data_IF_039871797635
#
_entry.id   IF_039871797635
#
_cell.length_a   1.000
_cell.length_b   1.000
_cell.length_c   1.000
_cell.angle_alpha   90.00
_cell.angle_beta   90.00
_cell.angle_gamma   90.00
#
_symmetry.space_group_name_H-M   'P 1'
#
loop_
_entity.id
_entity.type
_entity.pdbx_description
1 polymer ?
#
# COMPACT_ATOMS: atom_id res chain seq x y z
N UNK A 1 22.26 -19.78 16.24
CA UNK A 1 21.27 -18.77 16.79
C UNK A 1 21.26 -17.44 15.47
N UNK A 2 20.78 -17.59 14.06
CA UNK A 2 20.81 -16.95 13.26
C UNK A 2 19.81 -15.24 13.91
N UNK A 3 19.91 -14.35 14.47
CA UNK A 3 19.78 -12.82 14.13
C UNK A 3 18.83 -12.51 13.64
N UNK A 4 17.97 -12.27 13.44
CA UNK A 4 16.69 -11.80 12.12
C UNK A 4 17.67 -10.55 11.36
N UNK A 5 17.87 -10.55 10.45
CA UNK A 5 18.45 -9.76 9.76
C UNK A 5 18.10 -8.12 9.68
N UNK A 6 17.00 -8.23 9.97
CA UNK A 6 16.27 -6.51 10.22
C UNK A 6 15.55 -6.43 11.67
N UNK A 7 16.33 -5.49 12.11
CA UNK A 7 15.06 -5.34 13.89
C UNK A 7 14.04 -5.21 13.31
N UNK A 8 12.88 -5.56 14.18
CA UNK A 8 11.54 -5.26 14.31
C UNK A 8 11.27 -3.98 13.82
N UNK A 9 11.59 -3.00 14.62
CA UNK A 9 11.50 -1.54 14.86
C UNK A 9 11.52 -0.97 13.45
N UNK A 10 12.88 -1.48 12.97
CA UNK A 10 13.85 -0.73 11.43
C UNK A 10 12.19 -1.45 10.10
N UNK A 11 11.86 -2.85 10.59
CA UNK A 11 11.04 -3.21 9.74
C UNK A 11 10.11 -2.60 9.42
N UNK A 12 9.34 -1.98 10.71
CA UNK A 12 8.28 -0.91 10.35
C UNK A 12 8.64 0.07 10.28
N UNK A 13 9.61 0.64 10.10
CA UNK A 13 9.74 2.24 10.05
C UNK A 13 9.82 2.06 8.09
N UNK A 14 10.49 1.15 7.51
CA UNK A 14 10.76 0.73 5.86
C UNK A 14 9.16 0.54 5.54
N UNK A 15 8.51 -0.05 6.43
CA UNK A 15 7.15 -0.46 6.07
C UNK A 15 6.41 0.48 5.84
N UNK A 16 6.25 1.30 6.91
CA UNK A 16 5.32 2.63 7.17
C UNK A 16 5.80 4.09 5.51
N UNK A 17 7.34 3.83 5.62
CA UNK A 17 8.08 4.58 4.61
C UNK A 17 7.12 4.11 3.16
N UNK A 18 7.54 2.88 2.59
CA UNK A 18 6.71 2.11 1.88
C UNK A 18 5.36 2.30 1.39
N UNK A 19 4.95 2.14 2.42
CA UNK A 19 3.31 2.59 2.38
C UNK A 19 3.05 4.20 2.01
N UNK A 20 3.75 5.07 2.26
CA UNK A 20 4.03 6.69 1.84
C UNK A 20 4.22 6.53 0.54
N UNK A 21 4.96 6.06 -0.18
CA UNK A 21 5.84 6.56 -1.19
C UNK A 21 4.92 6.12 -2.50
N UNK A 22 4.00 4.23 -1.44
CA UNK A 22 3.23 3.79 -2.53
C UNK A 22 2.12 4.64 -3.06
N UNK A 23 1.56 5.29 -1.55
CA UNK A 23 0.31 6.20 -1.87
C UNK A 23 0.51 7.34 -2.50
N UNK A 24 1.84 7.74 -2.45
CA UNK A 24 2.31 8.91 -3.40
C UNK A 24 1.96 8.98 -4.40
N UNK A 25 2.68 7.76 -5.15
CA UNK A 25 2.86 7.31 -6.71
C UNK A 25 1.40 6.85 -7.13
N UNK A 26 0.69 6.00 -6.29
CA UNK A 26 -0.71 5.65 -6.66
C UNK A 26 -1.52 6.99 -7.01
N UNK A 27 -1.62 7.77 -6.21
CA UNK A 27 -2.55 9.09 -6.40
C UNK A 27 -1.86 9.52 -7.51
N UNK A 28 -0.42 10.07 -7.56
CA UNK A 28 -0.16 10.93 -9.14
C UNK A 28 -0.52 9.77 -10.17
N UNK A 29 -0.59 8.39 -10.22
CA UNK A 29 -1.04 7.97 -11.37
C UNK A 29 -2.70 7.83 -11.29
N UNK A 30 -3.58 7.79 -10.09
CA UNK A 30 -5.02 8.03 -10.37
C UNK A 30 -5.66 9.22 -10.67
N UNK A 31 -4.75 10.14 -10.23
CA UNK A 31 -5.27 11.76 -10.96
C UNK A 31 -4.81 11.90 -12.38
N UNK A 32 -3.51 11.43 -12.55
CA UNK A 32 -3.06 11.47 -14.59
C UNK A 32 -4.16 10.58 -15.43
N UNK A 33 -4.57 9.55 -14.39
CA UNK A 33 -5.44 8.74 -15.17
C UNK A 33 -6.61 8.91 -15.72
N UNK A 34 -7.49 10.37 -14.42
CA UNK A 34 -8.54 10.85 -14.28
C UNK A 34 -8.47 11.73 -15.42
N UNK A 35 -7.86 12.14 -15.85
CA UNK A 35 -7.86 13.25 -17.27
C UNK A 35 -8.01 12.85 -18.62
N UNK A 36 -7.78 11.21 -18.69
CA UNK A 36 -8.06 10.49 -20.03
C UNK A 36 -9.60 9.94 -19.83
N UNK A 37 -10.28 10.15 -19.15
CA UNK A 37 -11.89 9.75 -18.76
C UNK A 37 -12.68 10.67 -19.81
N UNK A 38 -13.54 9.97 -20.63
CA UNK A 38 -14.83 10.90 -20.85
C UNK A 38 -15.58 11.59 -20.11
N UNK A 39 -15.88 12.98 -20.41
CA UNK A 39 -17.32 13.39 -19.54
C UNK A 39 -18.45 12.61 -19.03
N UNK A 40 -18.73 11.75 -18.44
CA UNK A 40 -19.35 10.89 -18.02
C UNK A 40 -19.55 10.30 -16.91
N UNK A 41 -20.88 10.65 -15.81
CA UNK A 41 -20.66 11.34 -14.51
C UNK A 41 -20.71 9.13 -13.96
N UNK A 42 -21.58 8.55 -15.09
CA UNK A 42 -21.18 6.87 -14.77
C UNK A 42 -20.17 6.26 -14.53
N UNK A 43 -18.98 6.84 -15.97
CA UNK A 43 -17.78 6.18 -15.79
C UNK A 43 -17.02 6.74 -14.65
N UNK A 44 -17.02 8.45 -14.38
CA UNK A 44 -16.60 8.73 -13.43
C UNK A 44 -16.76 8.13 -11.63
N UNK A 45 -18.27 7.54 -11.99
CA UNK A 45 -18.19 6.51 -10.17
C UNK A 45 -17.46 5.79 -10.12
N UNK A 46 -17.67 4.95 -11.30
CA UNK A 46 -17.22 3.64 -11.69
C UNK A 46 -15.49 3.49 -11.50
N UNK A 47 -14.95 4.81 -12.18
CA UNK A 47 -13.70 4.79 -11.94
C UNK A 47 -12.99 4.95 -9.95
N UNK A 48 -13.85 5.73 -9.70
CA UNK A 48 -13.56 6.43 -8.61
C UNK A 48 -13.91 4.96 -7.21
N UNK A 49 -14.88 4.27 -7.47
CA UNK A 49 -15.58 3.04 -6.95
C UNK A 49 -13.86 2.07 -7.46
N UNK A 50 -13.46 1.90 -8.08
CA UNK A 50 -12.10 1.22 -8.14
C UNK A 50 -11.12 1.61 -8.27
N UNK A 51 -10.54 2.59 -8.29
CA UNK A 51 -9.61 3.25 -7.72
C UNK A 51 -9.46 3.46 -6.66
N UNK A 52 -10.47 3.89 -5.84
CA UNK A 52 -10.74 4.00 -4.46
C UNK A 52 -11.16 2.47 -3.38
N UNK A 53 -10.72 1.75 -3.86
CA UNK A 53 -10.69 0.12 -3.64
C UNK A 53 -9.36 -0.64 -3.64
N UNK A 54 -9.04 -0.39 -4.74
CA UNK A 54 -7.57 -0.98 -5.55
C UNK A 54 -6.39 -0.85 -4.50
N UNK A 55 -6.26 0.69 -4.02
CA UNK A 55 -4.53 0.84 -3.22
C UNK A 55 -5.04 -0.42 -2.09
N UNK A 56 -5.70 -0.99 -1.59
CA UNK A 56 -6.14 -1.23 -0.38
C UNK A 56 -5.17 -2.49 -0.49
N UNK A 57 -5.39 -3.13 -1.58
CA UNK A 57 -5.02 -4.59 -2.20
C UNK A 57 -2.93 -4.75 -2.01
N UNK A 58 -2.14 -3.78 -2.86
CA UNK A 58 -0.89 -4.14 -2.84
C UNK A 58 -0.31 -3.64 -1.50
N UNK A 59 -1.51 -3.11 -0.49
CA UNK A 59 -0.82 -2.54 0.70
C UNK A 59 -1.10 -4.16 1.88
N UNK A 60 -2.00 -5.26 1.12
CA UNK A 60 -1.89 -6.17 2.29
C UNK A 60 -0.58 -7.06 2.43
N UNK A 61 0.21 -7.36 1.50
CA UNK A 61 1.65 -8.02 1.97
C UNK A 61 2.89 -7.26 2.41
N UNK A 62 2.75 -6.01 2.39
CA UNK A 62 3.49 -5.01 3.11
C UNK A 62 3.03 -5.04 4.68
N UNK A 63 1.81 -4.69 4.76
CA UNK A 63 1.39 -4.88 6.03
C UNK A 63 1.69 -6.64 6.85
N UNK A 64 1.13 -7.19 6.12
CA UNK A 64 1.18 -8.96 6.35
C UNK A 64 3.20 -9.00 6.99
N UNK A 65 3.97 -8.26 6.29
CA UNK A 65 5.16 -8.47 6.49
C UNK A 65 5.77 -7.82 7.86
N UNK A 66 5.23 -6.67 7.48
CA UNK A 66 5.49 -5.62 9.00
C UNK A 66 4.73 -6.67 10.11
N UNK A 67 3.94 -6.78 10.22
CA UNK A 67 3.09 -7.75 10.92
C UNK A 67 3.50 -9.02 11.66
N UNK A 68 4.39 -9.86 10.80
CA UNK A 68 5.42 -10.90 10.65
C UNK A 68 6.83 -10.41 11.84
N UNK A 69 7.01 -9.53 12.13
CA UNK A 69 7.62 -8.39 12.92
C UNK A 69 7.65 -8.34 14.05
N UNK A 70 6.92 -8.63 14.67
CA UNK A 70 5.92 -9.23 15.93
C UNK A 70 5.86 -10.43 16.46
N UNK A 71 5.94 -11.46 15.51
CA UNK A 71 5.34 -12.33 16.39
C UNK A 71 6.48 -12.94 17.41
N UNK A 72 6.23 -13.54 18.72
CA UNK A 72 7.57 -13.89 19.43
C UNK A 72 8.17 -14.79 19.06
N UNK A 73 9.08 -14.64 19.09
CA UNK A 73 10.56 -15.90 18.45
C UNK A 73 10.33 -16.72 19.21
N UNK A 74 8.94 -17.59 20.10
CA UNK A 74 9.20 -18.08 21.03
C UNK A 74 7.64 -19.71 20.93
N UNK A 75 7.95 -20.46 20.31
CA UNK A 75 7.73 -21.88 21.38
C UNK A 75 8.97 -22.77 20.63
#
# INVERSE_FOLDING_TARGET
>A
MSAPIIPARLRKLIGTLGIMVFLAVYVAIATTLYDFLPDNRAVHLIYFAVIGLAWGLPLMPLMSWMGKADKPVIR
#
